data_IF_350524860154
#
_entry.id   IF_350524860154
#
_cell.length_a   1.000
_cell.length_b   1.000
_cell.length_c   1.000
_cell.angle_alpha   90.00
_cell.angle_beta   90.00
_cell.angle_gamma   90.00
#
_symmetry.space_group_name_H-M   'P 1'
#
loop_
_entity.id
_entity.type
_entity.pdbx_description
1 polymer ?
#
# COMPACT_ATOMS: atom_id res chain seq x y z
N UNK A 1 0.61 5.44 13.63
CA UNK A 1 -0.11 5.59 13.32
C UNK A 1 -0.74 4.04 13.38
N UNK A 2 -2.04 3.67 14.52
CA UNK A 2 -2.29 1.67 14.65
C UNK A 2 -3.71 1.74 13.62
N UNK A 3 -3.93 1.38 13.19
CA UNK A 3 -4.78 0.24 12.53
C UNK A 3 -4.92 -0.97 12.70
N UNK A 4 -6.13 -1.19 13.25
CA UNK A 4 -6.51 -2.89 13.34
C UNK A 4 -6.71 -3.85 12.27
N UNK A 5 -6.63 -5.21 12.40
CA UNK A 5 -5.95 -5.97 11.31
C UNK A 5 -7.67 -6.71 10.53
N UNK A 6 -8.32 -6.36 11.39
CA UNK A 6 -9.53 -6.10 10.52
C UNK A 6 -10.88 -4.78 10.89
N UNK A 7 -11.77 -4.65 9.91
CA UNK A 7 -12.35 -3.76 9.74
C UNK A 7 -13.39 -4.08 9.20
N UNK A 8 -15.27 -3.76 10.02
CA UNK A 8 -16.16 -4.13 9.29
C UNK A 8 -16.17 -2.83 8.10
N UNK A 9 -16.64 -2.94 7.05
CA UNK A 9 -16.70 -1.81 5.83
C UNK A 9 -17.24 -2.25 4.52
N UNK A 10 -18.22 -1.68 3.88
CA UNK A 10 -18.49 -2.07 3.02
C UNK A 10 -17.78 -2.74 1.80
N UNK A 11 -18.94 -3.67 1.43
CA UNK A 11 -17.72 -4.75 0.14
C UNK A 11 -19.27 -4.86 -1.03
N UNK A 12 -18.16 -3.87 -2.15
CA UNK A 12 -18.93 -3.77 -3.46
C UNK A 12 -19.89 -4.73 -4.09
N UNK A 13 -19.07 -5.71 -3.95
CA UNK A 13 -19.67 -7.20 -4.78
C UNK A 13 -20.50 -7.82 -3.82
N UNK A 14 -21.08 -7.67 -2.87
CA UNK A 14 -22.28 -7.73 -1.98
C UNK A 14 -23.13 -6.92 -1.66
N UNK A 15 -23.12 -5.68 -2.12
CA UNK A 15 -23.69 -4.46 -1.52
C UNK A 15 -23.93 -4.39 0.12
N UNK A 16 -22.78 -5.01 0.31
CA UNK A 16 -23.32 -4.63 2.06
C UNK A 16 -21.97 -4.67 2.82
N UNK A 17 -22.14 -4.17 4.38
CA UNK A 17 -21.15 -4.07 5.05
C UNK A 17 -20.78 -5.45 5.38
N UNK A 18 -18.94 -6.29 5.33
CA UNK A 18 -18.64 -7.37 6.16
C UNK A 18 -17.27 -7.06 6.96
N UNK A 19 -16.88 -7.99 7.17
CA UNK A 19 -15.36 -8.16 7.97
C UNK A 19 -14.51 -8.07 6.45
N UNK A 20 -13.57 -7.19 6.78
CA UNK A 20 -12.23 -7.41 5.89
C UNK A 20 -10.85 -7.21 6.60
N UNK A 21 -10.16 -7.97 6.40
CA UNK A 21 -8.69 -8.13 6.35
C UNK A 21 -8.09 -7.42 5.47
N UNK A 22 -7.43 -6.30 7.09
CA UNK A 22 -6.68 -5.56 6.86
C UNK A 22 -5.18 -5.68 6.40
N UNK A 23 -4.59 -5.40 5.06
CA UNK A 23 -3.16 -5.39 5.21
C UNK A 23 -2.47 -4.31 4.21
N UNK A 24 -0.81 -4.04 4.58
CA UNK A 24 -0.25 -3.25 4.00
C UNK A 24 0.13 -3.52 2.25
N UNK A 25 -1.00 -2.94 1.73
CA UNK A 25 -0.37 -3.03 0.02
C UNK A 25 1.62 -2.36 0.24
N UNK A 26 1.98 -3.47 -1.10
CA UNK A 26 3.31 -3.33 -1.12
C UNK A 26 3.35 -3.59 -2.75
N UNK A 27 4.15 -2.86 -3.39
CA UNK A 27 4.82 -2.82 -4.96
C UNK A 27 5.16 -4.23 -5.32
N UNK A 28 4.64 -4.90 -6.25
CA UNK A 28 5.20 -6.23 -6.86
C UNK A 28 6.25 -6.03 -7.95
N UNK A 29 6.71 -6.74 -8.50
CA UNK A 29 8.18 -6.92 -9.50
C UNK A 29 7.42 -5.75 -10.30
N UNK A 30 8.47 -5.34 -10.75
CA UNK A 30 8.25 -4.78 -12.55
C UNK A 30 8.61 -5.86 -13.45
N UNK A 31 7.29 -5.72 -14.25
CA UNK A 31 7.30 -6.28 -15.34
C UNK A 31 8.00 -6.51 -17.00
N UNK A 32 9.29 -6.70 -17.21
CA UNK A 32 10.08 -6.80 -18.10
C UNK A 32 9.53 -6.53 -19.59
N UNK A 33 8.00 -7.37 -19.78
CA UNK A 33 7.87 -7.58 -20.87
C UNK A 33 6.38 -6.41 -21.34
N UNK A 34 6.32 -5.62 -19.79
CA UNK A 34 5.49 -3.84 -20.47
C UNK A 34 6.30 -3.28 -21.25
N UNK A 35 5.23 -2.52 -21.94
CA UNK A 35 5.74 -1.98 -23.43
C UNK A 35 6.40 -0.51 -23.12
N UNK A 36 6.23 -0.12 -21.61
CA UNK A 36 7.24 1.14 -21.68
C UNK A 36 8.50 0.48 -21.54
N UNK A 37 8.59 -0.66 -20.58
CA UNK A 37 10.20 -0.99 -20.41
C UNK A 37 10.56 -1.34 -21.74
N UNK A 38 9.70 -2.27 -22.78
CA UNK A 38 10.59 -2.82 -23.82
C UNK A 38 10.82 -1.46 -24.83
N UNK A 39 10.09 -0.74 -25.15
CA UNK A 39 10.56 0.74 -25.63
C UNK A 39 12.23 1.68 -24.73
N UNK A 40 12.29 1.62 -23.33
CA UNK A 40 12.89 1.78 -22.63
C UNK A 40 14.39 1.30 -23.08
N UNK A 41 14.11 0.00 -22.80
CA UNK A 41 15.36 -1.03 -22.75
C UNK A 41 15.78 -0.87 -24.84
N UNK A 42 15.40 -0.35 -25.42
CA UNK A 42 15.35 -0.47 -27.20
C UNK A 42 16.07 0.94 -27.03
N UNK A 43 15.70 1.76 -26.37
CA UNK A 43 16.19 2.90 -26.80
C UNK A 43 17.48 3.51 -25.64
N UNK A 44 17.73 2.33 -24.94
CA UNK A 44 19.06 2.63 -24.37
C UNK A 44 20.18 1.70 -24.87
N UNK A 45 19.91 0.74 -25.84
CA UNK A 45 21.00 -0.08 -26.48
C UNK A 45 21.42 0.62 -27.12
N UNK A 46 22.97 0.52 -27.27
CA UNK A 46 23.72 1.03 -27.96
C UNK A 46 25.09 2.04 -27.43
N UNK A 47 25.48 3.14 -28.48
CA UNK A 47 26.27 4.21 -27.65
C UNK A 47 25.13 5.36 -27.46
N UNK A 48 25.35 6.35 -26.80
CA UNK A 48 24.80 7.60 -26.30
C UNK A 48 24.67 7.69 -24.72
N UNK A 49 25.06 6.82 -24.38
CA UNK A 49 24.87 7.02 -22.39
C UNK A 49 23.43 6.46 -22.51
N UNK A 50 22.91 7.50 -21.56
CA UNK A 50 21.62 7.82 -20.66
C UNK A 50 20.47 8.08 -21.13
N UNK A 51 19.38 7.57 -21.93
CA UNK A 51 18.37 8.39 -22.93
C UNK A 51 17.41 8.98 -22.48
N UNK A 52 17.23 8.29 -20.88
CA UNK A 52 15.99 9.14 -20.26
C UNK A 52 16.10 10.04 -19.03
N UNK A 53 15.44 11.10 -18.16
CA UNK A 53 16.11 11.77 -17.33
C UNK A 53 16.08 10.75 -15.91
N UNK A 54 16.72 11.03 -14.74
CA UNK A 54 17.08 10.43 -13.68
C UNK A 54 16.08 11.78 -12.80
N UNK A 55 15.21 11.19 -11.55
CA UNK A 55 14.63 12.04 -10.88
C UNK A 55 15.89 12.08 -9.85
N UNK A 56 17.14 13.58 -9.64
CA UNK A 56 17.17 13.47 -8.20
C UNK A 56 16.86 14.51 -7.27
N UNK A 57 16.19 14.98 -7.04
CA UNK A 57 15.32 16.36 -6.37
C UNK A 57 14.88 15.72 -5.34
N UNK A 58 14.52 14.79 -4.17
CA UNK A 58 13.34 14.10 -3.90
C UNK A 58 13.39 14.63 -2.50
N UNK A 59 12.54 15.40 -1.99
CA UNK A 59 12.29 16.16 -1.18
C UNK A 59 11.08 15.26 0.32
N UNK A 60 10.48 14.70 -0.51
CA UNK A 60 9.57 13.78 0.38
C UNK A 60 10.34 12.28 1.23
N UNK A 61 9.67 12.37 2.50
CA UNK A 61 10.53 12.00 3.44
C UNK A 61 9.84 10.84 3.41
N UNK A 62 8.68 10.54 3.54
CA UNK A 62 7.16 10.06 3.88
C UNK A 62 6.06 9.35 2.75
N UNK A 63 6.09 8.30 2.87
CA UNK A 63 5.01 8.13 1.71
C UNK A 63 3.55 7.92 2.13
N UNK A 64 2.66 7.83 1.06
CA UNK A 64 1.33 7.45 1.50
C UNK A 64 1.01 5.43 1.44
N UNK A 65 0.50 5.69 3.09
CA UNK A 65 0.66 4.11 2.91
C UNK A 65 -0.50 3.47 2.25
N UNK A 66 -1.10 2.61 2.09
CA UNK A 66 -2.29 2.72 1.28
C UNK A 66 -1.94 0.95 2.05
N UNK A 67 -3.79 0.69 2.08
CA UNK A 67 -4.33 -0.72 2.68
C UNK A 67 -4.89 -1.38 1.73
N UNK A 68 -4.73 -2.67 1.42
CA UNK A 68 -5.09 -3.65 1.24
C UNK A 68 -6.65 -4.01 1.97
N UNK A 69 -7.60 -4.13 1.86
CA UNK A 69 -9.31 -4.63 1.98
C UNK A 69 -9.19 -5.87 1.50
N UNK A 70 -9.32 -7.16 1.86
CA UNK A 70 -9.66 -8.55 1.49
C UNK A 70 -11.02 -8.82 2.67
N UNK A 71 -12.29 -8.85 1.32
CA UNK A 71 -13.29 -8.96 2.26
C UNK A 71 -13.37 -10.92 2.63
N UNK A 72 -14.00 -10.69 3.79
CA UNK A 72 -14.28 -12.37 4.45
C UNK A 72 -15.13 -12.99 4.10
N UNK A 73 -16.22 -12.40 3.96
CA UNK A 73 -17.85 -12.87 3.73
C UNK A 73 -17.27 -14.28 2.39
N UNK A 74 -18.46 -15.39 3.08
CA UNK A 74 -18.80 -16.86 2.66
C UNK A 74 -19.02 -16.85 0.71
N UNK A 75 -17.79 -16.83 0.09
CA UNK A 75 -17.54 -16.91 -1.15
C UNK A 75 -16.48 -15.83 -1.74
N UNK A 76 -16.49 -14.56 -1.27
CA UNK A 76 -15.85 -13.47 -1.52
C UNK A 76 -14.64 -12.99 -0.95
N UNK A 77 -13.74 -12.65 -1.89
CA UNK A 77 -12.49 -12.47 -1.80
C UNK A 77 -11.92 -11.35 -2.49
N UNK A 78 -13.12 -10.36 -2.84
CA UNK A 78 -12.78 -9.38 -3.69
C UNK A 78 -11.85 -8.11 -2.39
N UNK A 79 -10.56 -7.66 -3.23
CA UNK A 79 -9.95 -6.46 -2.70
C UNK A 79 -10.23 -5.51 -2.87
N UNK A 80 -10.06 -4.20 -2.29
CA UNK A 80 -10.18 -2.36 -2.43
C UNK A 80 -8.67 -1.95 -1.85
N UNK A 81 -8.77 -1.13 -2.58
CA UNK A 81 -7.10 -0.22 -1.96
C UNK A 81 -7.72 0.85 -1.20
N UNK A 82 -7.11 1.54 0.19
CA UNK A 82 -7.40 2.79 0.39
C UNK A 82 -6.42 3.19 1.06
N UNK A 83 -6.01 4.53 0.53
CA UNK A 83 -5.23 5.34 0.47
C UNK A 83 -4.95 6.58 2.33
N UNK A 84 -4.54 6.00 2.84
CA UNK A 84 -4.50 6.91 3.93
C UNK A 84 -3.37 8.27 3.92
N UNK A 85 -3.43 9.36 5.01
CA UNK A 85 -2.89 10.48 5.20
C UNK A 85 -1.83 10.01 4.76
N UNK A 86 -0.11 10.50 5.00
CA UNK A 86 0.95 10.39 5.41
C UNK A 86 1.43 10.31 6.91
N UNK A 87 2.19 8.98 6.87
CA UNK A 87 2.28 9.07 8.31
C UNK A 87 4.19 8.56 8.61
N UNK A 88 5.13 9.15 9.43
CA UNK A 88 6.30 9.05 10.01
C UNK A 88 6.35 7.02 10.57
N UNK A 89 5.31 6.42 11.28
CA UNK A 89 5.37 5.42 11.93
C UNK A 89 4.12 4.76 11.16
N UNK A 90 3.91 3.61 10.80
CA UNK A 90 2.41 2.78 10.74
C UNK A 90 2.91 1.52 11.71
N UNK A 91 1.84 0.83 11.78
CA UNK A 91 1.74 -0.04 12.48
C UNK A 91 0.26 -0.71 12.44
N UNK A 92 0.30 -2.10 12.32
CA UNK A 92 -0.86 -2.93 11.96
C UNK A 92 -1.41 -3.93 13.20
N UNK A 93 -2.34 -3.29 14.13
CA UNK A 93 -2.96 -4.33 15.00
C UNK A 93 -1.87 -4.30 16.35
N UNK A 94 -1.19 -3.19 16.62
CA UNK A 94 -0.89 -3.10 17.96
C UNK A 94 -1.76 -2.83 19.08
N UNK A 95 -1.38 -3.23 20.08
CA UNK A 95 -2.33 -3.00 21.32
C UNK A 95 -3.21 -1.88 21.61
N UNK A 96 -4.14 -1.40 21.73
CA UNK A 96 -5.18 -0.43 22.19
C UNK A 96 -4.29 0.29 23.41
N UNK A 97 -3.98 1.65 23.94
CA UNK A 97 -3.53 2.18 24.57
C UNK A 97 -5.01 2.13 25.84
N UNK A 98 -4.14 1.71 26.90
CA UNK A 98 -5.05 1.87 28.19
C UNK A 98 -5.06 3.26 29.14
N UNK A 99 -6.48 3.45 29.05
CA UNK A 99 -7.27 4.94 29.83
C UNK A 99 -6.24 4.85 31.50
N UNK A 100 -5.66 5.71 31.74
CA UNK A 100 -5.02 5.79 32.86
C UNK A 100 -4.26 5.00 33.85
N UNK A 101 -3.06 4.18 32.90
CA UNK A 101 -2.42 3.56 33.63
C UNK A 101 -0.84 4.57 33.26
N UNK A 102 0.11 4.38 34.52
CA UNK A 102 0.99 5.01 34.74
C UNK A 102 1.79 4.21 33.87
N UNK A 103 2.72 5.22 32.95
CA UNK A 103 4.28 4.43 32.78
C UNK A 103 5.38 4.19 33.36
N UNK A 104 5.91 2.76 33.28
CA UNK A 104 7.31 2.57 34.22
C UNK A 104 8.02 3.17 33.37
N UNK A 105 8.61 3.79 34.30
CA UNK A 105 10.39 4.42 34.33
C UNK A 105 11.34 3.60 33.91
#
# INVERSE_FOLDING_TARGET
LNIPKFLKTFCRKRGKHQPHRVTQYRRGRDRPFAQERRLYDRKQSGYGGQTKPIFRKKAETTKRVVLRLECLGPSCRTKRMLAIKRCKRFELGRSKKRKGQVIQF
#
